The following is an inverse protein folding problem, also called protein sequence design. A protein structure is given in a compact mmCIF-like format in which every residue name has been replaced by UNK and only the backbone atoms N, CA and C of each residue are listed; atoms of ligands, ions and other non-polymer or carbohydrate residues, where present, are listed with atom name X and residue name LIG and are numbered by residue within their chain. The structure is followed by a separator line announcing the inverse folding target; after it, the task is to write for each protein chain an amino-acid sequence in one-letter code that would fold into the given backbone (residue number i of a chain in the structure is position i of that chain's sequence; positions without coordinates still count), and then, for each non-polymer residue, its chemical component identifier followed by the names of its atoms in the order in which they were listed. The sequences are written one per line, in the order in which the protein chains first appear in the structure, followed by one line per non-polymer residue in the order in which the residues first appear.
data_IF_488629973311
#
_entry.id   IF_488629973311
#
_cell.length_a   1.000
_cell.length_b   1.000
_cell.length_c   1.000
_cell.angle_alpha   90.00
_cell.angle_beta   90.00
_cell.angle_gamma   90.00
#
_symmetry.space_group_name_H-M   'P 1'
#
loop_
_entity.id
_entity.type
_entity.pdbx_description
1 polymer ?
#
# COMPACT_ATOMS: atom_id res chain seq x y z
N UNK A 1 29.37 12.56 -11.19
CA UNK A 1 27.93 12.05 -11.33
C UNK A 1 27.08 11.81 -9.94
N UNK A 2 26.38 13.09 -10.14
CA UNK A 2 25.34 13.26 -9.09
C UNK A 2 24.14 12.65 -9.26
N UNK A 3 23.71 11.44 -8.26
CA UNK A 3 22.82 10.54 -8.38
C UNK A 3 21.65 11.17 -7.22
N UNK A 4 20.53 11.66 -8.54
CA UNK A 4 19.46 12.26 -7.57
C UNK A 4 19.15 11.28 -6.44
N UNK A 5 19.54 12.09 -4.91
CA UNK A 5 19.14 11.03 -3.73
C UNK A 5 17.44 10.80 -3.93
N UNK A 6 17.29 10.07 -3.04
CA UNK A 6 15.86 9.14 -2.51
C UNK A 6 15.00 10.21 -2.40
N UNK A 7 14.00 10.52 -2.16
CA UNK A 7 13.21 11.26 -1.88
C UNK A 7 11.25 10.26 -1.47
N UNK A 8 10.96 10.02 -0.40
CA UNK A 8 9.42 9.51 -0.40
C UNK A 8 8.70 10.49 -0.92
N UNK A 9 8.49 11.73 -0.24
CA UNK A 9 7.66 12.46 -0.99
C UNK A 9 7.61 12.68 -2.73
N UNK A 10 8.62 12.24 -3.23
CA UNK A 10 8.68 12.64 -4.65
C UNK A 10 7.96 11.52 -5.48
N UNK A 11 8.54 10.33 -4.68
CA UNK A 11 7.83 8.89 -5.25
C UNK A 11 6.63 8.85 -4.94
N UNK A 12 6.21 8.99 -3.82
CA UNK A 12 4.73 9.19 -3.28
C UNK A 12 3.98 10.74 -4.07
N UNK A 13 4.07 11.84 -4.43
CA UNK A 13 3.66 12.60 -5.46
C UNK A 13 3.84 12.16 -7.26
N UNK A 14 4.99 11.22 -7.52
CA UNK A 14 4.78 10.65 -8.92
C UNK A 14 3.64 9.51 -8.69
N UNK A 15 3.74 9.20 -7.69
CA UNK A 15 2.16 7.57 -7.66
C UNK A 15 1.01 8.26 -8.05
N UNK A 16 0.80 9.13 -7.20
CA UNK A 16 -0.22 10.24 -7.55
C UNK A 16 -1.15 10.90 -8.40
N UNK A 17 -0.11 11.15 -9.23
CA UNK A 17 -0.16 12.11 -10.07
C UNK A 17 -0.53 10.93 -11.77
N UNK A 18 -0.48 9.36 -11.45
CA UNK A 18 -1.22 8.70 -12.19
C UNK A 18 -2.59 7.82 -11.59
N UNK A 19 -2.74 7.97 -10.37
CA UNK A 19 -3.72 7.31 -9.57
C UNK A 19 -5.08 8.22 -9.60
N UNK A 20 -6.39 7.56 -9.91
CA UNK A 20 -7.61 8.64 -9.55
C UNK A 20 -8.34 9.17 -8.28
N UNK A 21 -7.06 8.32 -7.22
CA UNK A 21 -7.48 9.04 -6.20
C UNK A 21 -6.00 9.90 -5.49
N UNK A 22 -6.12 10.84 -4.05
CA UNK A 22 -5.26 11.52 -3.39
C UNK A 22 -4.55 10.88 -2.35
N UNK A 23 -3.35 11.12 -1.89
CA UNK A 23 -2.95 10.49 -0.30
C UNK A 23 -3.75 10.83 0.77
N UNK A 24 -4.24 11.85 0.88
CA UNK A 24 -5.48 12.15 1.64
C UNK A 24 -6.17 10.91 2.10
N UNK A 25 -7.08 10.42 0.64
CA UNK A 25 -8.00 9.99 0.66
C UNK A 25 -7.81 8.43 0.66
N UNK A 26 -6.07 8.07 0.62
CA UNK A 26 -5.87 7.02 0.85
C UNK A 26 -5.12 6.65 2.50
N UNK A 27 -4.53 7.70 2.49
CA UNK A 27 -4.13 7.45 4.75
C UNK A 27 -5.56 7.74 5.19
N UNK A 28 -6.79 8.34 4.63
CA UNK A 28 -8.36 8.04 5.73
C UNK A 28 -8.70 6.68 5.63
N UNK A 29 -8.54 6.39 4.57
CA UNK A 29 -9.06 4.90 4.27
C UNK A 29 -8.25 3.57 5.12
N UNK A 30 -6.70 4.42 4.62
CA UNK A 30 -5.96 3.04 5.87
C UNK A 30 -6.52 3.47 7.17
N UNK A 31 -7.15 4.34 7.90
CA UNK A 31 -7.20 5.12 9.43
C UNK A 31 -8.03 4.11 9.58
N UNK A 32 -9.41 4.28 8.62
CA UNK A 32 -10.71 3.83 8.86
C UNK A 32 -10.83 2.04 8.94
N UNK A 33 -9.88 1.26 8.29
CA UNK A 33 -9.46 0.00 7.85
C UNK A 33 -9.11 -0.73 9.06
N UNK A 34 -8.21 0.10 9.64
CA UNK A 34 -7.17 -0.32 11.02
C UNK A 34 -6.93 0.48 12.47
N UNK A 35 -7.73 1.41 11.99
CA UNK A 35 -7.27 2.89 13.17
C UNK A 35 -6.31 3.32 13.18
N UNK A 36 -5.96 4.06 14.20
CA UNK A 36 -4.33 4.80 14.48
C UNK A 36 -4.02 5.76 13.28
N UNK A 37 -3.26 6.28 13.15
CA UNK A 37 -2.57 7.53 12.33
C UNK A 37 -1.89 6.97 11.08
N UNK A 38 -2.39 6.98 9.76
CA UNK A 38 -0.89 6.27 8.35
C UNK A 38 0.33 7.02 8.45
N UNK A 39 0.92 6.89 8.45
CA UNK A 39 2.53 6.97 8.57
C UNK A 39 3.13 6.20 7.29
N UNK A 40 3.74 7.07 6.37
CA UNK A 40 3.90 6.35 4.83
C UNK A 40 5.53 5.56 5.65
N UNK A 41 5.67 4.62 4.73
CA UNK A 41 7.18 3.64 4.50
C UNK A 41 7.88 4.74 3.99
N UNK A 42 8.92 4.74 4.61
CA UNK A 42 10.50 5.21 4.66
C UNK A 42 10.66 5.06 3.01
N UNK A 43 10.88 3.65 2.54
CA UNK A 43 10.83 3.34 1.26
C UNK A 43 9.86 2.64 0.84
N UNK A 44 9.21 3.86 -0.71
CA UNK A 44 7.50 3.43 -0.96
C UNK A 44 8.29 2.65 -2.37
N UNK A 45 6.81 1.86 -2.43
CA UNK A 45 7.27 0.71 -3.65
C UNK A 45 7.06 1.45 -4.93
N UNK A 46 7.68 1.16 -6.24
CA UNK A 46 8.09 1.80 -7.33
C UNK A 46 6.27 2.13 -8.04
N UNK A 47 5.52 1.11 -7.60
CA UNK A 47 4.10 0.29 -7.95
C UNK A 47 2.87 0.90 -6.67
N UNK A 48 3.30 1.30 -5.57
CA UNK A 48 2.67 0.96 -4.61
C UNK A 48 2.53 2.43 -3.88
N UNK A 49 1.63 3.33 -3.13
CA UNK A 49 1.66 3.62 -2.06
C UNK A 49 1.68 2.41 -1.06
N UNK A 50 1.90 2.63 0.10
CA UNK A 50 2.56 2.02 1.38
C UNK A 50 2.73 2.76 3.05
N UNK A 51 1.92 2.66 3.75
CA UNK A 51 1.53 3.22 4.56
C UNK A 51 1.71 2.06 5.93
N UNK A 52 2.24 2.52 7.21
CA UNK A 52 2.10 1.79 8.70
C UNK A 52 0.77 2.34 9.07
N UNK A 53 -0.19 1.75 9.76
CA UNK A 53 -1.45 1.92 10.48
C UNK A 53 -1.59 0.90 11.59
N UNK A 54 -2.58 1.59 12.39
CA UNK A 54 -3.14 1.02 13.51
C UNK A 54 -2.25 1.22 14.85
N UNK A 55 -3.12 1.15 16.22
CA UNK A 55 -2.63 2.05 16.88
C UNK A 55 -1.08 1.51 17.23
N UNK A 56 -0.29 0.48 17.02
CA UNK A 56 1.13 0.30 17.53
C UNK A 56 1.57 0.27 15.96
N UNK A 57 1.52 0.48 14.88
CA UNK A 57 2.02 0.54 13.50
C UNK A 57 2.02 -0.48 12.85
N UNK A 58 1.13 -1.45 13.67
CA UNK A 58 0.92 -3.20 13.49
C UNK A 58 0.79 -3.62 12.20
N UNK A 59 -0.20 -2.56 11.30
CA UNK A 59 -0.66 -3.12 10.03
C UNK A 59 0.12 -2.38 8.98
N UNK A 60 0.58 -2.95 7.84
CA UNK A 60 1.09 -2.27 6.69
C UNK A 60 -0.38 -2.31 5.67
N UNK A 61 -0.87 -0.96 4.81
CA UNK A 61 -1.57 -0.91 4.12
C UNK A 61 -0.86 -0.42 2.85
N UNK A 62 -0.97 -1.19 1.87
CA UNK A 62 -0.64 -1.07 0.50
C UNK A 62 -1.80 -0.56 -0.34
N UNK A 63 -1.75 0.19 -1.24
CA UNK A 63 -2.29 0.98 -2.54
C UNK A 63 -1.41 0.60 -3.72
N UNK A 64 -2.04 -0.11 -4.70
CA UNK A 64 -1.67 -0.78 -6.02
C UNK A 64 -2.58 -0.15 -7.25
N UNK A 65 -2.51 -0.02 -8.41
CA UNK A 65 -2.66 0.10 -9.29
C UNK A 65 -3.68 -1.22 -10.03
N UNK A 66 -4.85 -1.29 -10.67
CA UNK A 66 -5.40 -2.55 -10.45
C UNK A 66 -4.24 -3.61 -11.63
N UNK A 67 -3.74 -3.40 -12.64
CA UNK A 67 -3.05 -3.88 -13.87
C UNK A 67 -1.38 -4.19 -13.17
N UNK A 68 -1.24 -4.26 -11.69
CA UNK A 68 -0.27 -4.41 -10.63
C UNK A 68 -0.39 -5.29 -9.11
N UNK A 69 -2.28 -5.74 -9.38
CA UNK A 69 -2.98 -6.04 -8.23
C UNK A 69 -1.55 -7.11 -7.75
N UNK A 70 -2.12 -7.31 -6.19
CA UNK A 70 -0.71 -8.39 -5.72
C UNK A 70 -2.09 -10.01 -6.09
N UNK A 71 -0.49 -10.88 -6.21
CA UNK A 71 -1.80 -12.20 -6.59
C UNK A 71 -1.92 -12.74 -5.12
N UNK A 72 -2.97 -12.61 -4.60
CA UNK A 72 -4.06 -13.11 -3.31
C UNK A 72 -3.83 -14.91 -3.34
N UNK A 73 -3.36 -15.19 -4.15
CA UNK A 73 -2.78 -16.95 -4.24
C UNK A 73 -1.45 -17.35 -3.98
N UNK A 74 -1.08 -16.50 -3.98
CA UNK A 74 0.53 -16.56 -4.30
C UNK A 74 0.82 -15.95 -2.99
N UNK A 75 0.38 -15.08 -2.21
CA UNK A 75 0.15 -14.45 -0.46
C UNK A 75 -0.52 -15.85 0.13
N UNK A 76 -1.44 -15.85 -0.07
CA UNK A 76 -2.04 -17.00 0.87
C UNK A 76 -0.92 -17.75 0.58
N UNK A 77 -1.05 -19.11 -0.60
CA UNK A 77 1.01 -20.14 -0.30
C UNK A 77 1.69 -19.65 0.34
N UNK A 78 2.34 -18.50 0.37
CA UNK A 78 3.41 -17.83 0.89
C UNK A 78 3.22 -17.79 2.82
N UNK A 79 2.45 -17.57 3.09
CA UNK A 79 1.61 -17.95 4.59
C UNK A 79 1.01 -19.58 4.98
N UNK A 80 1.00 -20.09 4.09
CA UNK A 80 0.66 -21.61 4.31
C UNK A 80 2.00 -22.20 4.58
N UNK A 81 3.01 -22.27 3.94
CA UNK A 81 4.08 -22.71 3.39
C UNK A 81 5.14 -22.32 4.81
N UNK A 82 5.05 -20.95 4.37
CA UNK A 82 6.34 -20.19 5.93
C UNK A 82 5.14 -20.08 7.21
N UNK A 83 3.85 -20.15 7.31
CA UNK A 83 3.51 -19.75 8.83
C UNK A 83 3.36 -18.27 9.34
N UNK A 84 3.86 -17.89 10.02
CA UNK A 84 4.06 -16.75 10.71
C UNK A 84 5.34 -15.85 10.29
N UNK A 85 6.29 -16.26 8.99
CA UNK A 85 7.27 -15.47 8.54
C UNK A 85 6.95 -14.77 7.20
N UNK A 86 5.76 -15.09 6.92
CA UNK A 86 4.83 -14.42 5.95
C UNK A 86 3.58 -13.88 6.56
N UNK A 87 3.10 -12.82 5.97
CA UNK A 87 2.35 -11.89 6.39
C UNK A 87 1.16 -12.78 5.77
N UNK A 88 -0.32 -12.30 6.58
CA UNK A 88 -1.67 -12.65 6.12
C UNK A 88 -2.19 -11.35 5.54
N UNK A 89 -2.54 -11.69 4.45
CA UNK A 89 -2.98 -10.61 3.35
C UNK A 89 -4.18 -10.71 3.18
N UNK A 90 -5.20 -9.30 3.37
CA UNK A 90 -6.30 -9.13 2.50
C UNK A 90 -6.67 -8.10 2.08
N UNK A 91 -7.28 -8.25 1.09
CA UNK A 91 -8.20 -7.51 -0.26
C UNK A 91 -9.42 -6.72 0.53
N UNK A 92 -9.52 -5.37 0.37
CA UNK A 92 -10.42 -4.15 0.84
C UNK A 92 -10.75 -3.63 0.37
N UNK A 93 -11.08 -4.18 -1.15
CA UNK A 93 -11.59 -3.40 -2.69
C UNK A 93 -10.79 -2.46 -2.83
N UNK A 94 -11.26 -1.37 -3.67
CA UNK A 94 -10.95 -0.25 -4.13
C UNK A 94 -11.22 0.85 -3.84
N UNK A 95 -10.09 2.05 -4.35
CA UNK A 95 -10.73 3.47 -4.32
C UNK A 95 -10.51 4.28 -4.93
N UNK A 96 -11.58 5.05 -5.26
CA UNK A 96 -10.88 6.33 -6.55
C UNK A 96 -11.86 5.30 -7.71
N UNK A 97 -12.49 6.84 -8.82
CA UNK A 97 -12.97 6.22 -9.73
C UNK A 97 -12.25 5.69 -10.82
N UNK A 98 -13.04 4.79 -11.85
CA UNK A 98 -12.26 4.82 -12.89
C UNK A 98 -12.23 6.15 -14.03
N UNK A 99 -11.48 6.19 -14.43
CA UNK A 99 -11.12 7.10 -15.29
C UNK A 99 -10.30 7.02 -16.17
N UNK A 100 -10.71 7.50 -17.54
CA UNK A 100 -9.85 6.84 -18.51
C UNK A 100 -8.24 7.40 -18.88
N UNK A 101 -7.35 8.38 -17.61
CA UNK A 101 -6.15 8.52 -17.81
C UNK A 101 -5.25 8.70 -16.31
N UNK A 102 -6.32 8.08 -15.41
CA UNK A 102 -6.09 7.58 -14.39
C UNK A 102 -6.50 6.53 -13.33
N UNK A 103 -5.55 5.62 -12.85
CA UNK A 103 -5.75 3.93 -12.22
C UNK A 103 -6.55 4.35 -10.72
N UNK A 104 -7.86 3.73 -10.76
CA UNK A 104 -8.31 3.06 -9.14
C UNK A 104 -7.08 2.57 -8.26
N UNK A 105 -7.02 2.52 -7.21
CA UNK A 105 -6.00 1.98 -6.65
C UNK A 105 -6.68 0.59 -5.53
N UNK A 106 -6.57 -0.54 -5.97
CA UNK A 106 -6.66 -1.74 -5.16
C UNK A 106 -5.95 -1.62 -3.53
N UNK A 107 -6.68 -1.91 -2.50
CA UNK A 107 -6.02 -1.87 -1.33
C UNK A 107 -5.97 -3.19 -0.75
N UNK A 108 -4.96 -3.42 0.06
CA UNK A 108 -4.61 -4.61 0.59
C UNK A 108 -3.88 -4.08 1.70
N UNK A 109 -4.33 -5.03 2.80
CA UNK A 109 -4.25 -4.57 4.83
C UNK A 109 -3.04 -6.11 5.03
N UNK A 110 -2.36 -6.29 5.16
CA UNK A 110 -1.34 -7.12 5.97
C UNK A 110 -0.69 -6.90 7.59
N UNK A 111 -0.50 -7.95 8.27
CA UNK A 111 0.20 -7.76 9.36
C UNK A 111 1.60 -7.71 8.97
N UNK A 112 2.33 -6.31 9.69
CA UNK A 112 3.59 -6.18 10.07
C UNK A 112 4.34 -7.05 10.62
N UNK A 113 4.76 -7.99 10.12
CA UNK A 113 6.20 -8.88 10.69
C UNK A 113 7.59 -7.73 10.95
N UNK A 114 7.41 -8.30 12.49
CA UNK A 114 8.43 -7.18 13.36
C UNK A 114 9.77 -8.69 13.06
N UNK A 115 10.40 -8.01 12.54
CA UNK A 115 11.80 -8.75 12.83
C UNK A 115 12.54 -8.29 14.19
#
# INVERSE_FOLDING_TARGET
MDYPKYSAEREISNFFAKASTCRQACDARAEELVGGQATPVDIQGNCSYTVYCGPCLEYVVQFRPRPLQLDMGTASLARQIYGSLAPTVTFEGQIGPELQDKEPLYVYVMDRSRA
#
